data_IF_552273268982
#
_entry.id   IF_552273268982
#
_cell.length_a   1.000
_cell.length_b   1.000
_cell.length_c   1.000
_cell.angle_alpha   90.00
_cell.angle_beta   90.00
_cell.angle_gamma   90.00
#
_symmetry.space_group_name_H-M   'P 1'
#
loop_
_entity.id
_entity.type
_entity.pdbx_description
1 polymer ?
#
# COMPACT_ATOMS: atom_id res chain seq x y z
N UNK A 1 5.06 -60.64 -20.69
CA UNK A 1 4.67 -60.11 -20.98
C UNK A 1 4.02 -58.90 -20.08
N UNK A 2 3.44 -59.24 -19.06
CA UNK A 2 3.31 -58.56 -17.91
C UNK A 2 4.49 -57.84 -17.27
N UNK A 3 5.73 -57.83 -17.44
CA UNK A 3 6.67 -57.34 -17.01
C UNK A 3 6.98 -56.25 -17.90
N UNK A 4 6.33 -55.98 -19.07
CA UNK A 4 6.63 -55.13 -19.72
C UNK A 4 5.87 -53.91 -19.75
N UNK A 5 4.35 -54.30 -19.04
CA UNK A 5 3.79 -53.20 -19.12
C UNK A 5 3.89 -52.48 -17.63
N UNK A 6 5.18 -52.79 -16.79
CA UNK A 6 5.41 -52.31 -15.83
C UNK A 6 6.26 -51.56 -16.05
N UNK A 7 7.07 -51.24 -16.65
CA UNK A 7 8.41 -50.67 -17.20
C UNK A 7 7.43 -49.18 -18.04
N UNK A 8 6.83 -49.70 -18.42
CA UNK A 8 6.51 -48.97 -19.40
C UNK A 8 5.42 -47.35 -18.10
N UNK A 9 5.03 -48.45 -17.54
CA UNK A 9 4.38 -47.22 -16.52
C UNK A 9 5.34 -46.45 -15.62
N UNK A 10 5.96 -47.13 -15.26
CA UNK A 10 7.28 -46.24 -14.52
C UNK A 10 7.55 -45.32 -15.65
N UNK A 11 7.98 -45.49 -17.37
CA UNK A 11 8.32 -44.52 -17.47
C UNK A 11 7.42 -43.41 -17.90
N UNK A 12 5.82 -43.55 -17.63
CA UNK A 12 5.35 -42.66 -17.87
C UNK A 12 5.22 -41.64 -16.45
N UNK A 13 5.40 -42.19 -15.58
CA UNK A 13 5.74 -41.10 -14.15
C UNK A 13 6.62 -40.52 -14.46
N UNK A 14 7.62 -40.68 -15.12
CA UNK A 14 8.61 -39.52 -14.85
C UNK A 14 8.13 -38.57 -15.89
N UNK A 15 7.78 -38.75 -16.61
CA UNK A 15 7.38 -37.13 -17.73
C UNK A 15 6.78 -35.89 -16.94
N UNK A 16 6.30 -36.25 -15.75
CA UNK A 16 5.60 -35.03 -15.22
C UNK A 16 6.73 -34.18 -15.03
N UNK A 17 6.44 -33.03 -15.61
CA UNK A 17 7.37 -31.71 -15.35
C UNK A 17 6.88 -30.96 -14.35
N UNK A 18 7.49 -30.60 -14.13
CA UNK A 18 7.15 -29.53 -13.45
C UNK A 18 7.35 -28.09 -13.81
N UNK A 19 6.88 -27.16 -13.68
CA UNK A 19 7.29 -26.17 -14.54
C UNK A 19 6.47 -25.23 -13.56
N UNK A 20 6.72 -24.44 -14.67
CA UNK A 20 5.72 -23.55 -13.93
C UNK A 20 6.18 -22.61 -13.01
N UNK A 21 7.09 -22.64 -12.38
CA UNK A 21 7.01 -21.53 -11.18
C UNK A 21 7.39 -20.33 -11.56
N UNK A 22 8.54 -19.94 -11.93
CA UNK A 22 8.87 -18.60 -11.87
C UNK A 22 8.36 -17.77 -12.30
N UNK A 23 7.09 -18.09 -13.17
CA UNK A 23 6.55 -17.12 -13.61
C UNK A 23 5.62 -16.11 -12.87
N UNK A 24 5.23 -16.89 -12.12
CA UNK A 24 4.25 -15.91 -11.33
C UNK A 24 5.13 -14.71 -10.53
N UNK A 25 6.41 -14.62 -10.10
CA UNK A 25 7.00 -13.66 -9.78
C UNK A 25 7.13 -12.39 -10.72
N UNK A 26 7.09 -12.67 -11.96
CA UNK A 26 7.18 -11.75 -12.84
C UNK A 26 5.80 -10.50 -12.63
N UNK A 27 5.11 -11.14 -12.82
CA UNK A 27 3.35 -10.35 -12.94
C UNK A 27 3.60 -9.45 -12.18
N UNK A 28 4.57 -9.35 -11.14
CA UNK A 28 4.36 -8.09 -10.23
C UNK A 28 4.44 -7.22 -10.56
N UNK A 29 5.27 -7.24 -11.55
CA UNK A 29 5.90 -6.01 -11.50
C UNK A 29 5.53 -5.13 -12.50
N UNK A 30 4.15 -5.29 -12.45
CA UNK A 30 3.97 -4.41 -13.16
C UNK A 30 3.37 -3.08 -12.91
N UNK A 31 3.87 -2.79 -12.47
CA UNK A 31 3.70 -1.50 -11.62
C UNK A 31 3.02 -0.51 -12.64
N UNK A 32 2.65 -0.36 -13.57
CA UNK A 32 2.28 0.11 -14.15
C UNK A 32 2.12 1.27 -13.31
N UNK A 33 2.48 2.31 -13.57
CA UNK A 33 1.67 3.23 -13.66
C UNK A 33 0.45 3.67 -13.59
N UNK A 34 -0.15 3.28 -14.19
CA UNK A 34 -1.13 3.69 -13.42
C UNK A 34 -1.11 5.46 -13.04
N UNK A 35 -1.78 6.38 -12.92
CA UNK A 35 -1.83 7.55 -13.13
C UNK A 35 -1.50 7.90 -11.55
N UNK A 36 -0.43 8.48 -11.54
CA UNK A 36 -0.13 8.74 -9.74
C UNK A 36 -0.50 10.04 -9.61
N UNK A 37 -1.61 9.81 -9.14
CA UNK A 37 -2.42 10.88 -8.87
C UNK A 37 -1.11 11.41 -7.56
N UNK A 38 -0.84 12.35 -7.90
CA UNK A 38 0.45 13.26 -6.73
C UNK A 38 -0.53 13.41 -5.73
N UNK A 39 0.00 12.94 -4.59
CA UNK A 39 -0.71 13.30 -3.54
C UNK A 39 0.65 14.38 -2.21
N UNK A 40 -0.25 15.20 -2.27
CA UNK A 40 0.43 17.14 -1.57
C UNK A 40 0.42 16.90 -0.15
N UNK A 41 0.93 16.80 0.28
CA UNK A 41 0.74 17.13 2.13
C UNK A 41 1.40 19.01 2.21
N UNK A 42 0.57 19.36 2.98
CA UNK A 42 1.23 20.69 3.72
C UNK A 42 0.71 21.26 4.43
N UNK A 43 1.14 21.48 5.12
CA UNK A 43 1.04 22.02 7.35
C UNK A 43 1.39 23.34 7.04
N UNK A 44 0.84 24.13 7.25
CA UNK A 44 0.64 25.79 7.32
C UNK A 44 -0.61 26.11 8.05
N UNK A 45 0.62 27.07 8.80
CA UNK A 45 -0.45 27.75 10.09
C UNK A 45 -1.57 26.87 10.73
N UNK A 46 -0.88 26.02 10.88
CA UNK A 46 -1.42 24.57 11.87
C UNK A 46 -2.74 24.02 11.54
N UNK A 47 -2.93 23.92 10.20
CA UNK A 47 -3.74 23.78 9.54
C UNK A 47 -3.03 22.34 8.12
N UNK A 48 -3.26 21.28 8.69
CA UNK A 48 -2.86 20.00 7.32
C UNK A 48 -3.81 19.94 6.50
N UNK A 49 -2.97 19.93 5.38
CA UNK A 49 -3.82 20.03 3.82
C UNK A 49 -3.20 19.05 2.83
N UNK A 50 -4.17 18.34 2.41
CA UNK A 50 -3.68 16.78 1.43
C UNK A 50 -4.69 16.91 0.14
N UNK A 51 -4.32 17.18 -0.79
CA UNK A 51 -4.78 17.11 -2.07
C UNK A 51 -4.13 15.69 -2.68
N UNK A 52 -4.93 15.84 -3.52
CA UNK A 52 -5.12 14.62 -4.48
C UNK A 52 -5.75 12.98 -4.03
N UNK A 53 -6.06 13.07 -3.02
CA UNK A 53 -7.22 12.22 -2.42
C UNK A 53 -8.42 12.22 -2.34
N UNK A 54 -9.46 11.08 -2.85
CA UNK A 54 -10.70 11.32 -2.94
C UNK A 54 -11.25 10.29 -2.52
N UNK A 55 -12.65 10.09 -1.76
CA UNK A 55 -13.27 9.16 -1.94
C UNK A 55 -13.46 9.17 -0.18
N UNK A 56 -13.84 8.03 0.65
CA UNK A 56 -14.25 8.45 1.87
C UNK A 56 -13.09 7.51 2.73
N UNK A 57 -12.55 7.51 3.96
CA UNK A 57 -11.43 7.20 4.28
C UNK A 57 -11.10 7.58 5.98
N UNK A 58 -9.80 7.10 6.26
CA UNK A 58 -9.73 7.51 7.86
C UNK A 58 -8.15 7.79 7.75
N UNK A 59 -7.60 8.99 8.04
CA UNK A 59 -6.72 9.54 8.12
C UNK A 59 -5.82 9.75 9.94
N UNK A 60 -4.77 9.00 9.72
CA UNK A 60 -4.21 8.81 10.85
C UNK A 60 -2.71 9.63 11.17
N UNK A 61 -2.50 10.52 12.17
CA UNK A 61 -1.08 10.59 11.89
C UNK A 61 -0.33 10.29 13.75
N UNK A 62 0.63 9.86 13.41
CA UNK A 62 2.00 9.42 14.23
C UNK A 62 2.78 9.94 14.29
N UNK A 63 3.33 10.02 15.68
CA UNK A 63 4.31 10.79 15.82
C UNK A 63 5.57 9.79 15.24
N UNK A 64 6.63 9.87 15.11
CA UNK A 64 7.87 9.28 14.09
C UNK A 64 7.54 7.77 15.51
N UNK A 65 7.78 8.22 16.67
CA UNK A 65 8.14 6.95 17.87
C UNK A 65 7.13 5.99 17.78
N UNK A 66 5.83 6.38 16.70
CA UNK A 66 4.54 5.56 16.96
C UNK A 66 3.41 5.96 17.93
N UNK A 67 3.35 6.81 17.95
CA UNK A 67 2.50 7.42 18.65
C UNK A 67 1.16 7.94 17.99
N UNK A 68 0.06 7.73 18.14
CA UNK A 68 -1.19 8.30 17.44
C UNK A 68 -1.38 10.33 18.15
N UNK A 69 -0.97 10.70 17.18
CA UNK A 69 -1.49 12.34 17.34
C UNK A 69 -2.93 12.94 17.06
N UNK A 70 -3.62 12.22 16.12
CA UNK A 70 -5.06 12.67 15.95
C UNK A 70 -5.20 11.28 15.33
N UNK A 71 -6.58 11.42 14.76
CA UNK A 71 -7.25 10.12 14.23
C UNK A 71 -8.91 10.95 13.24
N UNK A 72 -8.70 10.71 11.87
CA UNK A 72 -10.19 11.39 11.92
C UNK A 72 -10.96 9.84 10.78
N UNK A 73 -11.46 9.72 11.31
CA UNK A 73 -12.68 8.35 10.58
C UNK A 73 -13.53 8.71 9.79
N UNK A 74 -13.54 8.17 8.89
CA UNK A 74 -14.65 8.16 7.82
C UNK A 74 -15.02 9.75 7.70
N UNK A 75 -13.84 9.95 6.79
CA UNK A 75 -14.31 11.25 6.39
C UNK A 75 -13.96 11.28 5.17
N UNK A 76 -14.69 12.56 4.18
CA UNK A 76 -14.37 12.53 3.04
C UNK A 76 -13.07 13.27 2.63
N UNK A 77 -11.94 12.63 1.56
CA UNK A 77 -10.80 12.71 1.63
C UNK A 77 -10.57 14.15 0.94
N UNK A 78 -11.37 14.46 -0.15
CA UNK A 78 -11.34 15.04 -1.23
C UNK A 78 -10.82 16.70 -0.63
N UNK A 79 -10.12 17.23 -1.13
CA UNK A 79 -9.84 19.03 -0.49
C UNK A 79 -9.85 18.62 1.27
N UNK A 80 -9.16 17.46 1.88
CA UNK A 80 -8.83 17.44 3.30
C UNK A 80 -8.49 18.58 3.90
N UNK A 81 -8.53 19.30 4.59
CA UNK A 81 -8.24 20.20 5.75
C UNK A 81 -8.92 20.36 7.06
N UNK A 82 -7.56 20.05 8.11
CA UNK A 82 -8.44 20.28 9.31
C UNK A 82 -7.02 20.73 10.46
N UNK A 83 -7.45 21.49 11.30
CA UNK A 83 -6.53 22.20 12.34
C UNK A 83 -6.03 21.45 12.74
N UNK A 84 -4.83 21.03 13.67
CA UNK A 84 -3.94 19.71 14.07
C UNK A 84 -2.70 20.86 14.95
N UNK A 85 -2.78 20.86 15.75
CA UNK A 85 -1.52 21.20 16.74
C UNK A 85 -0.63 20.32 16.70
N UNK A 86 0.53 20.67 15.39
CA UNK A 86 1.77 19.94 15.11
C UNK A 86 2.94 20.84 15.68
N UNK A 87 3.80 20.14 16.40
CA UNK A 87 4.91 20.69 16.84
C UNK A 87 5.78 21.29 15.83
N UNK A 88 6.35 22.08 15.75
CA UNK A 88 7.58 22.69 14.46
C UNK A 88 8.61 21.99 14.62
N UNK A 89 9.21 21.74 13.00
CA UNK A 89 10.22 21.13 12.72
C UNK A 89 10.55 19.61 13.29
N UNK A 90 9.35 19.18 13.44
CA UNK A 90 9.15 17.71 14.01
C UNK A 90 8.73 16.74 12.69
N UNK A 91 8.76 15.80 12.48
CA UNK A 91 8.81 14.53 11.81
C UNK A 91 6.89 13.92 11.89
N UNK A 92 6.54 13.99 11.30
CA UNK A 92 5.38 12.88 11.32
C UNK A 92 5.32 12.32 10.59
N UNK A 93 4.20 11.38 10.76
CA UNK A 93 3.73 9.93 9.67
C UNK A 93 2.33 10.24 9.47
N UNK A 94 1.73 9.87 8.21
CA UNK A 94 0.13 10.66 7.86
C UNK A 94 -0.11 9.09 7.09
N UNK A 95 -0.85 8.20 7.80
CA UNK A 95 -1.66 6.80 7.12
C UNK A 95 -2.93 7.31 7.01
N UNK A 96 -3.32 7.21 5.37
CA UNK A 96 -4.71 7.38 4.51
C UNK A 96 -4.88 5.88 4.35
N UNK A 97 -6.28 5.26 5.13
CA UNK A 97 -7.05 4.57 4.56
C UNK A 97 -7.74 4.07 3.94
N UNK A 98 -8.19 4.17 2.32
CA UNK A 98 -9.60 4.01 2.26
C UNK A 98 -9.59 2.50 1.64
N UNK A 99 -10.88 2.30 1.49
CA UNK A 99 -11.74 0.81 1.39
C UNK A 99 -10.21 0.28 0.57
N UNK A 100 -10.05 -0.78 1.44
CA UNK A 100 -8.71 -1.86 0.43
C UNK A 100 -7.30 -1.49 -0.23
N UNK A 101 -7.20 0.25 0.57
CA UNK A 101 -5.61 0.31 0.39
C UNK A 101 -5.29 1.49 1.93
N UNK A 102 -4.14 1.12 1.86
CA UNK A 102 -3.42 1.76 2.71
C UNK A 102 -2.20 2.52 2.24
N UNK A 103 -2.16 4.09 2.53
CA UNK A 103 -0.81 4.66 1.91
C UNK A 103 -0.47 5.86 3.30
N UNK A 104 0.71 5.73 3.22
CA UNK A 104 1.58 6.42 4.02
C UNK A 104 2.12 7.65 3.63
N UNK A 105 2.55 8.46 4.33
CA UNK A 105 3.23 9.91 3.95
C UNK A 105 3.97 10.27 4.79
N UNK A 106 5.29 10.90 4.72
CA UNK A 106 5.77 10.95 5.96
C UNK A 106 5.86 13.01 5.54
N UNK A 107 5.32 13.71 6.54
CA UNK A 107 5.03 14.94 6.93
C UNK A 107 6.22 15.70 8.07
N UNK A 108 6.85 16.68 7.12
CA UNK A 108 7.85 17.49 7.86
C UNK A 108 7.47 18.53 8.20
N UNK A 109 7.01 19.66 9.33
CA UNK A 109 6.43 20.83 9.72
C UNK A 109 7.77 21.46 9.97
N UNK A 110 7.20 22.80 9.53
CA UNK A 110 8.35 23.89 9.65
C UNK A 110 8.15 24.93 10.84
#
# INVERSE_FOLDING_TARGET
MKRLSLIALCIFFLSSPLTSFGNAGLSTLKFNNSTTTLVNLIYKNGVLSIKGLTGVGTVRIYSIIGNEVAVFNQIDLYDFQRNIPLEPKTMYIVRVETMGEVKTYKLVTR
#
